data_IF_162973293481
#
_entry.id   IF_162973293481
#
_cell.length_a   1.000
_cell.length_b   1.000
_cell.length_c   1.000
_cell.angle_alpha   90.00
_cell.angle_beta   90.00
_cell.angle_gamma   90.00
#
_symmetry.space_group_name_H-M   'P 1'
#
loop_
_entity.id
_entity.type
_entity.pdbx_description
1 polymer ?
#
# COMPACT_ATOMS: atom_id res chain seq x y z
N UNK A 1 -60.71 -13.22 3.87
CA UNK A 1 -59.30 -12.77 3.17
C UNK A 1 -59.43 -11.73 2.15
N UNK A 2 -58.26 -11.13 2.23
CA UNK A 2 -57.66 -9.78 1.60
C UNK A 2 -57.15 -10.76 0.06
N UNK A 3 -57.85 -10.49 -1.41
CA UNK A 3 -57.21 -10.94 -2.75
C UNK A 3 -55.45 -10.99 -2.49
N UNK A 4 -54.82 -9.95 -2.01
CA UNK A 4 -53.96 -10.04 -1.96
C UNK A 4 -52.93 -11.45 -1.01
N UNK A 5 -53.53 -10.87 0.36
CA UNK A 5 -53.50 -12.02 1.10
C UNK A 5 -53.50 -13.94 0.57
N UNK A 6 -55.01 -14.02 0.33
CA UNK A 6 -55.09 -15.27 -0.53
C UNK A 6 -53.78 -15.64 -1.79
N UNK A 7 -53.68 -14.77 -2.77
CA UNK A 7 -52.23 -14.45 -3.58
C UNK A 7 -50.93 -15.13 -2.80
N UNK A 8 -50.43 -13.66 -2.07
CA UNK A 8 -49.29 -14.37 -1.11
C UNK A 8 -49.26 -15.81 -0.18
N UNK A 9 -50.39 -16.32 0.37
CA UNK A 9 -50.49 -17.45 0.50
C UNK A 9 -49.94 -18.67 -0.43
N UNK A 10 -50.89 -18.61 -1.18
CA UNK A 10 -50.53 -19.31 -2.72
C UNK A 10 -48.95 -19.04 -3.41
N UNK A 11 -49.01 -18.25 -3.53
CA UNK A 11 -47.04 -18.24 -3.76
C UNK A 11 -45.91 -18.80 -2.88
N UNK A 12 -46.43 -18.27 -1.92
CA UNK A 12 -45.41 -18.98 -0.71
C UNK A 12 -45.33 -20.63 -0.79
N UNK A 13 -46.62 -20.66 -0.45
CA UNK A 13 -46.95 -22.82 -1.00
C UNK A 13 -46.24 -22.93 -2.13
N UNK A 14 -46.50 -22.55 -3.49
CA UNK A 14 -45.98 -22.74 -4.37
C UNK A 14 -43.95 -23.01 -4.38
N UNK A 15 -43.70 -22.12 -3.45
CA UNK A 15 -42.20 -21.82 -3.22
C UNK A 15 -41.57 -23.37 -2.29
N UNK A 16 -42.54 -23.28 -1.42
CA UNK A 16 -42.05 -24.51 -0.50
C UNK A 16 -42.59 -26.03 -1.38
N UNK A 17 -43.37 -26.36 -1.98
CA UNK A 17 -43.42 -27.20 -3.18
C UNK A 17 -42.82 -27.69 -3.76
N UNK A 18 -41.65 -26.66 -4.08
CA UNK A 18 -40.57 -26.50 -5.18
C UNK A 18 -39.67 -26.54 -4.22
N UNK A 19 -39.27 -26.61 -2.99
CA UNK A 19 -38.04 -26.92 -2.30
C UNK A 19 -37.71 -28.11 -2.13
N UNK A 20 -36.88 -28.13 -2.28
CA UNK A 20 -36.09 -30.02 -2.49
C UNK A 20 -35.83 -30.48 -0.80
N UNK A 21 -36.22 -31.56 -0.10
CA UNK A 21 -35.87 -31.74 1.00
C UNK A 21 -34.33 -32.54 1.16
N UNK A 22 -34.25 -32.07 2.72
CA UNK A 22 -32.77 -31.72 2.88
C UNK A 22 -31.34 -33.31 2.04
N UNK A 23 -30.79 -32.53 1.46
CA UNK A 23 -29.84 -33.73 0.83
C UNK A 23 -30.45 -33.97 -0.75
N UNK A 24 -31.49 -33.49 -1.09
CA UNK A 24 -31.77 -33.81 -2.63
C UNK A 24 -31.72 -32.64 -3.68
N UNK A 25 -31.06 -33.13 -4.74
CA UNK A 25 -30.64 -32.29 -5.77
C UNK A 25 -31.74 -31.13 -6.54
N UNK A 26 -31.96 -30.20 -6.35
CA UNK A 26 -32.92 -29.52 -6.86
C UNK A 26 -33.11 -29.32 -8.70
N UNK A 27 -33.87 -29.91 -9.10
CA UNK A 27 -34.42 -30.10 -10.25
C UNK A 27 -34.41 -27.81 -10.90
N UNK A 28 -33.90 -28.18 -11.99
CA UNK A 28 -33.87 -26.92 -12.84
C UNK A 28 -35.42 -26.34 -13.25
N UNK A 29 -36.55 -27.31 -13.18
CA UNK A 29 -37.89 -26.96 -13.43
C UNK A 29 -38.21 -26.45 -11.92
N UNK A 30 -38.09 -27.38 -10.68
CA UNK A 30 -37.68 -26.95 -9.76
C UNK A 30 -37.60 -25.38 -9.30
N UNK A 31 -36.33 -25.14 -9.73
CA UNK A 31 -35.59 -23.86 -9.54
C UNK A 31 -36.47 -22.70 -10.53
N UNK A 32 -36.68 -23.15 -11.39
CA UNK A 32 -37.55 -21.78 -12.10
C UNK A 32 -38.54 -21.48 -11.37
N UNK A 33 -39.24 -22.28 -11.26
CA UNK A 33 -41.20 -22.29 -10.63
C UNK A 33 -40.83 -21.79 -9.07
N UNK A 34 -40.20 -22.12 -8.46
CA UNK A 34 -39.44 -21.46 -6.70
C UNK A 34 -39.59 -20.04 -7.22
N UNK A 35 -38.04 -19.44 -8.39
CA UNK A 35 -37.66 -18.28 -8.74
C UNK A 35 -38.90 -17.45 -8.73
N UNK A 36 -40.00 -18.02 -9.97
CA UNK A 36 -40.95 -17.34 -9.99
C UNK A 36 -41.91 -16.89 -9.05
N UNK A 37 -42.01 -18.15 -8.57
CA UNK A 37 -42.84 -17.66 -6.93
C UNK A 37 -42.68 -16.76 -6.12
N UNK A 38 -40.81 -17.11 -6.12
CA UNK A 38 -40.29 -16.02 -4.85
C UNK A 38 -40.53 -14.49 -5.34
N UNK A 39 -40.24 -14.08 -6.95
CA UNK A 39 -40.41 -12.76 -7.20
C UNK A 39 -41.83 -12.53 -7.06
N UNK A 40 -42.89 -13.12 -7.51
CA UNK A 40 -44.40 -12.86 -7.58
C UNK A 40 -44.10 -12.69 -5.27
N UNK A 41 -43.39 -13.24 -4.98
CA UNK A 41 -43.94 -12.62 -2.84
C UNK A 41 -43.51 -11.62 -3.00
N UNK A 42 -42.25 -10.86 -3.84
CA UNK A 42 -41.62 -9.57 -3.23
C UNK A 42 -42.64 -9.26 -3.97
N UNK A 43 -43.18 -8.82 -5.30
CA UNK A 43 -43.88 -7.98 -5.62
C UNK A 43 -45.32 -7.78 -4.76
N UNK A 44 -45.75 -8.96 -4.53
CA UNK A 44 -47.08 -8.61 -3.57
C UNK A 44 -46.74 -8.00 -2.22
N UNK A 45 -45.16 -8.23 -1.56
CA UNK A 45 -45.00 -7.12 -0.48
C UNK A 45 -44.56 -5.83 -0.11
N UNK A 46 -43.88 -5.93 -1.70
CA UNK A 46 -42.70 -4.62 -1.87
C UNK A 46 -43.19 -3.17 -1.47
N UNK A 47 -44.99 -2.71 -1.29
CA UNK A 47 -45.36 -1.85 -0.81
C UNK A 47 -45.50 -1.73 1.03
N UNK A 48 -45.37 -2.86 1.68
CA UNK A 48 -44.99 -3.16 3.20
C UNK A 48 -43.28 -3.22 3.06
N UNK A 49 -42.91 -3.34 2.23
CA UNK A 49 -40.81 -3.09 2.28
C UNK A 49 -40.80 -1.74 2.70
N UNK A 50 -41.95 -1.19 1.26
CA UNK A 50 -41.40 0.51 1.29
C UNK A 50 -41.60 0.79 2.47
N UNK A 51 -43.03 0.65 3.03
CA UNK A 51 -43.30 0.90 4.53
C UNK A 51 -42.39 1.25 5.52
N UNK A 52 -41.80 -0.07 5.61
CA UNK A 52 -41.03 -0.34 6.55
C UNK A 52 -39.66 0.05 6.64
N UNK A 53 -39.27 0.05 5.15
CA UNK A 53 -37.85 1.31 5.21
C UNK A 53 -37.92 2.45 5.49
N UNK A 54 -38.65 3.34 4.93
CA UNK A 54 -39.07 4.56 5.50
C UNK A 54 -39.55 4.38 7.39
N UNK A 55 -40.90 3.44 7.45
CA UNK A 55 -40.04 3.73 9.13
C UNK A 55 -38.68 3.48 10.01
N UNK A 56 -38.19 2.73 9.56
CA UNK A 56 -36.81 2.64 9.84
C UNK A 56 -35.90 3.50 9.98
N UNK A 57 -36.14 4.23 8.95
CA UNK A 57 -35.19 5.90 8.52
C UNK A 57 -33.76 5.16 7.35
N UNK A 58 -34.07 4.34 6.77
CA UNK A 58 -33.33 4.11 5.87
C UNK A 58 -33.57 4.31 4.31
N UNK A 59 -33.56 5.24 4.13
CA UNK A 59 -33.96 6.17 3.07
C UNK A 59 -33.21 6.23 2.20
N UNK A 60 -31.82 6.47 2.95
CA UNK A 60 -30.73 6.99 1.87
C UNK A 60 -29.68 5.34 2.09
N UNK A 61 -30.15 4.23 2.19
CA UNK A 61 -29.92 3.10 2.06
C UNK A 61 -30.93 1.89 1.34
N UNK A 62 -31.80 2.59 0.51
CA UNK A 62 -32.67 2.14 -0.31
C UNK A 62 -32.62 0.70 -0.42
N UNK A 63 -31.26 0.57 -1.05
CA UNK A 63 -31.12 -0.46 -2.44
C UNK A 63 -30.68 -1.97 -0.81
N UNK A 64 -29.70 -1.62 -0.13
CA UNK A 64 -29.43 -2.84 0.80
C UNK A 64 -30.44 -2.83 1.85
N UNK A 65 -31.56 -1.98 2.19
CA UNK A 65 -32.73 -2.34 2.53
C UNK A 65 -33.78 -3.25 1.88
N UNK A 66 -33.61 -3.08 1.15
CA UNK A 66 -35.12 -4.01 0.14
C UNK A 66 -34.19 -5.45 0.05
N UNK A 67 -32.61 -5.51 -0.30
CA UNK A 67 -32.05 -6.60 -0.16
C UNK A 67 -32.24 -7.75 1.43
N UNK A 68 -31.92 -6.63 2.33
CA UNK A 68 -31.92 -7.11 3.58
C UNK A 68 -33.67 -7.76 3.48
N UNK A 69 -34.67 -7.31 2.90
CA UNK A 69 -36.01 -7.41 3.55
C UNK A 69 -36.27 -8.60 2.40
N UNK A 70 -35.55 -8.74 1.19
CA UNK A 70 -35.77 -10.00 0.59
C UNK A 70 -35.36 -11.31 0.87
N UNK A 71 -33.94 -11.01 2.06
CA UNK A 71 -33.40 -12.16 2.82
C UNK A 71 -33.96 -12.59 3.88
N UNK A 72 -35.14 -11.08 4.34
CA UNK A 72 -35.77 -11.74 5.87
C UNK A 72 -37.42 -12.56 4.96
N UNK A 73 -37.68 -12.20 3.57
CA UNK A 73 -39.08 -12.86 2.98
C UNK A 73 -38.64 -14.25 2.31
N UNK A 74 -37.02 -14.85 2.14
CA UNK A 74 -36.75 -15.96 2.32
C UNK A 74 -36.34 -17.01 3.11
N UNK A 75 -35.53 -16.20 5.07
CA UNK A 75 -35.87 -16.83 5.79
C UNK A 75 -37.50 -16.99 6.00
N UNK A 76 -38.39 -15.83 6.41
CA UNK A 76 -39.85 -16.11 6.50
C UNK A 76 -40.10 -17.47 5.83
N UNK A 77 -40.19 -18.02 4.38
CA UNK A 77 -40.33 -19.05 3.85
C UNK A 77 -40.06 -20.36 4.51
N UNK A 78 -38.86 -20.56 4.60
CA UNK A 78 -38.16 -21.61 5.49
C UNK A 78 -38.85 -21.96 6.77
N UNK A 79 -39.08 -20.48 7.36
CA UNK A 79 -39.97 -21.08 8.76
C UNK A 79 -41.26 -21.43 8.85
N UNK A 80 -41.51 -21.17 7.74
CA UNK A 80 -42.89 -20.81 7.63
C UNK A 80 -43.87 -22.21 8.12
N UNK A 81 -44.94 -21.74 9.24
CA UNK A 81 -45.83 -23.09 9.60
C UNK A 81 -47.61 -22.64 9.17
N UNK A 82 -47.68 -22.69 8.24
CA UNK A 82 -49.33 -22.53 7.81
C UNK A 82 -50.56 -22.70 9.02
N UNK A 83 -50.22 -23.60 9.71
CA UNK A 83 -51.08 -24.06 11.00
C UNK A 83 -50.93 -22.86 12.14
N UNK A 84 -49.85 -22.28 12.16
CA UNK A 84 -49.50 -21.30 13.29
C UNK A 84 -49.89 -19.94 13.06
N UNK A 85 -49.72 -19.68 12.01
CA UNK A 85 -50.16 -18.07 11.69
C UNK A 85 -50.31 -17.82 10.05
N UNK A 86 -50.88 -16.95 9.51
CA UNK A 86 -50.79 -15.98 8.08
C UNK A 86 -49.37 -15.61 7.87
N UNK A 87 -48.68 -15.94 6.32
CA UNK A 87 -47.85 -15.64 6.20
C UNK A 87 -47.38 -14.17 6.54
N UNK A 88 -48.60 -13.40 5.93
CA UNK A 88 -48.45 -11.51 5.73
C UNK A 88 -48.02 -11.13 7.64
N UNK A 89 -48.62 -12.11 8.33
CA UNK A 89 -48.33 -11.53 9.75
C UNK A 89 -46.54 -11.91 10.33
N UNK A 90 -46.37 -13.48 10.21
CA UNK A 90 -45.00 -13.93 10.39
C UNK A 90 -44.04 -13.19 9.40
N UNK A 91 -43.85 -12.78 8.03
CA UNK A 91 -43.03 -11.92 7.56
C UNK A 91 -42.56 -10.81 7.87
N UNK A 92 -43.60 -10.20 8.51
CA UNK A 92 -43.68 -9.11 9.15
C UNK A 92 -42.34 -8.89 10.42
N UNK A 93 -42.41 -10.17 11.50
CA UNK A 93 -41.54 -9.93 12.05
C UNK A 93 -40.25 -10.51 11.48
N UNK A 94 -40.03 -10.92 10.87
CA UNK A 94 -38.69 -10.84 10.17
C UNK A 94 -38.06 -9.70 8.85
N UNK A 95 -39.15 -8.82 8.26
CA UNK A 95 -38.57 -7.60 7.73
C UNK A 95 -38.31 -6.47 8.97
N UNK A 96 -38.57 -7.10 10.28
CA UNK A 96 -38.49 -6.00 11.32
C UNK A 96 -37.04 -6.20 11.87
N UNK A 97 -36.81 -7.63 11.89
CA UNK A 97 -35.33 -8.23 12.48
C UNK A 97 -34.54 -7.72 11.31
N UNK A 98 -34.22 -7.73 10.21
CA UNK A 98 -33.67 -8.01 9.44
C UNK A 98 -33.33 -6.59 9.12
N UNK A 99 -34.55 -5.50 8.87
CA UNK A 99 -34.20 -4.22 8.72
C UNK A 99 -33.23 -3.11 10.18
N UNK A 100 -34.09 -3.97 11.71
CA UNK A 100 -33.69 -3.46 12.84
C UNK A 100 -31.88 -4.13 12.48
N UNK A 101 -31.31 -5.19 12.15
CA UNK A 101 -30.08 -5.56 12.13
C UNK A 101 -29.39 -4.75 11.32
N UNK A 102 -30.14 -4.44 10.00
CA UNK A 102 -29.70 -3.61 9.09
C UNK A 102 -29.09 -1.95 9.70
N UNK A 103 -30.11 -1.39 10.38
CA UNK A 103 -30.58 -0.09 11.27
C UNK A 103 -28.91 0.08 12.20
N UNK A 104 -28.71 -0.98 13.09
CA UNK A 104 -27.63 -1.24 13.78
C UNK A 104 -25.96 -1.27 13.30
N UNK A 105 -26.08 -1.76 11.87
CA UNK A 105 -24.79 -1.78 11.37
C UNK A 105 -24.33 -0.31 10.58
N UNK A 106 -25.46 0.22 10.27
CA UNK A 106 -25.15 1.21 9.38
C UNK A 106 -25.09 2.63 10.45
N UNK A 107 -26.48 2.21 11.10
CA UNK A 107 -26.55 3.93 12.34
C UNK A 107 -25.66 3.66 13.70
N UNK A 108 -24.56 3.01 13.31
CA UNK A 108 -23.81 3.32 14.92
C UNK A 108 -23.62 4.41 16.36
N UNK A 109 -23.94 5.62 15.44
CA UNK A 109 -24.01 7.14 15.29
C UNK A 109 -25.48 7.15 16.55
N UNK A 110 -26.42 6.00 16.16
CA UNK A 110 -27.64 6.09 16.94
C UNK A 110 -27.71 5.68 17.96
N UNK A 111 -26.24 4.82 18.36
CA UNK A 111 -26.30 3.92 19.44
C UNK A 111 -25.70 4.85 20.63
N UNK A 112 -26.57 4.34 22.18
CA UNK A 112 -26.18 4.88 23.07
C UNK A 112 -25.36 5.53 23.45
N UNK A 113 -23.83 4.69 23.18
CA UNK A 113 -22.46 4.96 23.72
C UNK A 113 -22.31 6.24 22.36
N UNK A 114 -22.49 6.26 21.17
CA UNK A 114 -22.26 7.21 20.13
C UNK A 114 -22.70 8.62 20.46
N UNK A 115 -23.95 8.11 21.54
CA UNK A 115 -24.91 9.49 21.67
C UNK A 115 -24.51 10.79 23.06
N UNK A 116 -23.71 9.57 23.92
CA UNK A 116 -23.07 9.97 25.05
C UNK A 116 -21.77 10.85 24.52
N UNK A 117 -21.11 10.67 22.98
CA UNK A 117 -19.96 11.20 22.72
C UNK A 117 -19.87 12.53 21.50
N UNK A 118 -22.09 13.00 21.57
CA UNK A 118 -21.62 13.02 20.64
C UNK A 118 -21.33 12.81 18.86
N UNK A 119 -21.29 11.54 18.68
CA UNK A 119 -20.61 11.30 17.55
C UNK A 119 -21.71 10.58 16.38
N UNK A 120 -21.48 11.78 15.23
CA UNK A 120 -22.63 11.60 14.49
C UNK A 120 -21.76 11.08 12.97
N UNK A 121 -22.89 10.39 12.25
CA UNK A 121 -22.39 9.85 11.18
C UNK A 121 -21.95 11.15 9.87
N UNK A 122 -20.99 11.17 9.51
CA UNK A 122 -20.70 12.45 8.30
C UNK A 122 -20.86 11.46 6.96
N UNK A 123 -21.10 12.23 5.66
CA UNK A 123 -20.92 11.69 4.37
C UNK A 123 -19.59 13.09 3.94
N UNK A 124 -18.69 11.95 3.29
CA UNK A 124 -17.65 12.69 2.78
C UNK A 124 -17.91 13.84 1.23
N UNK A 125 -19.03 13.07 0.79
CA UNK A 125 -19.96 14.37 -0.07
C UNK A 125 -20.66 15.26 0.55
N UNK A 126 -20.94 15.20 1.91
CA UNK A 126 -21.63 16.49 2.52
C UNK A 126 -21.35 17.51 2.06
N UNK A 127 -22.31 18.37 1.71
CA UNK A 127 -21.88 19.61 1.52
C UNK A 127 -21.68 20.47 2.50
N UNK A 128 -21.04 20.98 3.06
CA UNK A 128 -20.59 21.88 4.26
C UNK A 128 -20.61 23.48 3.77
N UNK A 129 -21.21 24.15 4.60
CA UNK A 129 -21.39 25.48 4.22
C UNK A 129 -19.83 26.23 5.13
N UNK A 130 -18.99 26.35 5.57
CA UNK A 130 -17.94 27.07 5.88
C UNK A 130 -17.68 28.27 6.64
N UNK A 131 -17.20 28.85 7.60
CA UNK A 131 -17.29 30.16 8.22
C UNK A 131 -17.54 31.34 7.04
N UNK A 132 -16.65 30.93 5.92
CA UNK A 132 -16.78 32.60 4.69
C UNK A 132 -18.20 31.80 3.93
N UNK A 133 -19.05 31.10 3.93
CA UNK A 133 -19.99 31.32 3.47
C UNK A 133 -19.71 30.27 1.54
N UNK A 134 -18.56 29.65 1.89
CA UNK A 134 -18.66 29.04 0.91
C UNK A 134 -19.02 27.38 0.89
N UNK A 135 -19.61 26.93 0.20
CA UNK A 135 -19.62 25.87 0.17
C UNK A 135 -18.80 24.72 -0.34
N UNK A 136 -18.69 24.15 0.47
CA UNK A 136 -17.73 22.68 0.35
C UNK A 136 -17.45 21.35 0.96
N UNK A 137 -16.92 20.22 0.05
CA UNK A 137 -17.59 19.14 0.89
C UNK A 137 -16.46 18.81 1.73
N UNK A 138 -16.64 17.54 2.85
CA UNK A 138 -15.73 17.45 3.52
C UNK A 138 -15.02 16.58 3.33
N UNK A 139 -14.97 16.22 1.98
CA UNK A 139 -13.94 15.79 1.07
C UNK A 139 -12.76 16.48 0.81
N UNK A 140 -13.36 17.70 0.06
CA UNK A 140 -12.18 18.59 0.30
C UNK A 140 -11.23 19.54 0.65
N UNK A 141 -12.36 19.89 2.01
CA UNK A 141 -11.39 20.14 2.91
C UNK A 141 -10.80 19.40 3.96
N UNK A 142 -10.64 17.92 3.99
CA UNK A 142 -9.81 17.20 4.51
C UNK A 142 -8.53 16.96 3.58
N UNK A 143 -8.57 17.17 1.87
CA UNK A 143 -7.80 16.63 1.06
C UNK A 143 -6.48 17.96 1.55
N UNK A 144 -4.92 17.66 1.59
CA UNK A 144 -4.16 17.92 1.61
C UNK A 144 -3.11 17.87 -0.08
N UNK A 145 -3.70 19.18 -0.25
CA UNK A 145 -3.05 19.09 -1.71
C UNK A 145 -1.90 19.34 -2.45
N UNK A 146 -0.60 18.98 -1.45
CA UNK A 146 0.60 18.97 -1.06
C UNK A 146 0.63 17.44 -1.08
N UNK A 147 0.04 16.69 -0.82
CA UNK A 147 0.43 14.93 -0.26
C UNK A 147 0.65 14.45 -1.36
N UNK A 148 0.16 14.53 -2.50
CA UNK A 148 1.08 14.55 -4.27
C UNK A 148 2.71 14.78 -4.04
N UNK A 149 2.70 15.70 -4.11
CA UNK A 149 4.13 16.31 -4.52
C UNK A 149 4.92 15.84 -3.62
N UNK A 150 4.69 15.93 -2.72
CA UNK A 150 5.47 15.11 -0.76
C UNK A 150 5.61 14.00 -1.15
N UNK A 151 4.45 13.40 -1.62
CA UNK A 151 5.09 11.24 -1.55
C UNK A 151 6.10 11.34 -2.60
N UNK A 152 5.58 11.94 -4.24
CA UNK A 152 6.58 11.94 -5.10
C UNK A 152 8.15 12.55 -4.92
N UNK A 153 8.22 13.42 -4.34
CA UNK A 153 9.73 14.27 -3.48
C UNK A 153 10.31 13.76 -2.86
N UNK A 154 9.64 12.75 -1.81
CA UNK A 154 10.21 11.91 -0.60
C UNK A 154 10.35 10.65 -1.35
N UNK A 155 9.32 10.06 -2.49
CA UNK A 155 9.80 8.68 -3.34
C UNK A 155 11.12 8.65 -4.07
N UNK A 156 11.11 9.95 -4.40
CA UNK A 156 12.73 10.19 -5.61
C UNK A 156 13.85 10.20 -4.66
N UNK A 157 13.50 11.15 -3.33
CA UNK A 157 14.63 11.04 -2.92
C UNK A 157 15.61 9.90 -1.78
N UNK A 158 14.22 8.67 -1.96
CA UNK A 158 14.43 7.59 -1.46
C UNK A 158 15.26 6.97 -2.26
N UNK A 159 14.63 6.66 -3.58
CA UNK A 159 15.18 6.12 -4.71
C UNK A 159 16.43 6.19 -5.03
N UNK A 160 16.80 8.18 -4.75
CA UNK A 160 18.34 8.92 -5.34
C UNK A 160 19.12 8.23 -3.99
N UNK A 161 18.71 7.72 -2.77
CA UNK A 161 19.60 7.76 -1.93
C UNK A 161 19.91 5.75 -2.18
N UNK A 162 18.98 5.33 -2.26
CA UNK A 162 19.33 3.50 -2.14
C UNK A 162 19.87 3.57 -3.89
N UNK A 163 20.09 4.02 -4.81
CA UNK A 163 20.85 4.36 -6.21
C UNK A 163 22.22 4.74 -5.36
N UNK A 164 22.22 5.84 -4.86
CA UNK A 164 23.82 6.48 -4.12
C UNK A 164 24.25 5.57 -3.31
N UNK A 165 23.57 4.72 -2.20
CA UNK A 165 24.47 3.73 -1.89
C UNK A 165 25.03 2.61 -2.38
N UNK A 166 23.68 2.27 -3.56
CA UNK A 166 24.38 1.15 -4.22
C UNK A 166 25.49 1.38 -5.25
N UNK A 167 25.50 2.23 -5.77
CA UNK A 167 26.76 2.43 -6.49
C UNK A 167 27.86 3.10 -6.12
N UNK A 168 27.52 3.05 -4.58
CA UNK A 168 29.15 3.29 -3.60
C UNK A 168 29.90 2.05 -3.52
N UNK A 169 28.46 0.95 -2.98
CA UNK A 169 28.64 -0.19 -2.58
C UNK A 169 29.82 -1.34 -3.57
N UNK A 170 29.21 -0.65 -5.06
CA UNK A 170 29.87 -1.48 -6.36
C UNK A 170 30.99 -1.21 -6.72
N UNK A 171 31.16 0.35 -6.11
CA UNK A 171 32.97 1.45 -6.61
C UNK A 171 33.49 0.45 -5.53
N UNK A 172 32.83 0.51 -3.55
CA UNK A 172 34.03 -0.35 -3.08
C UNK A 172 34.54 -1.37 -3.40
N UNK A 173 33.59 -2.42 -4.53
CA UNK A 173 33.65 -4.24 -4.22
C UNK A 173 34.63 -3.91 -5.71
N UNK A 174 34.64 -2.96 -6.70
CA UNK A 174 35.41 -2.62 -7.67
C UNK A 174 36.98 -2.04 -7.33
N UNK A 175 37.12 -1.30 -6.21
CA UNK A 175 37.80 -1.46 -5.60
C UNK A 175 39.33 -2.31 -4.63
N UNK A 176 38.18 -3.00 -4.45
CA UNK A 176 38.37 -4.37 -3.84
C UNK A 176 39.00 -5.64 -4.44
N UNK A 177 38.38 -5.97 -5.91
CA UNK A 177 38.88 -6.45 -7.04
C UNK A 177 40.04 -6.27 -7.53
N UNK A 178 40.54 -4.89 -7.92
CA UNK A 178 41.32 -4.23 -8.71
C UNK A 178 42.56 -3.81 -7.58
N UNK A 179 42.69 -3.96 -6.41
CA UNK A 179 43.56 -4.18 -5.33
C UNK A 179 44.26 -5.46 -4.79
N UNK A 180 43.06 -6.13 -4.65
CA UNK A 180 43.62 -7.43 -4.74
C UNK A 180 43.97 -8.36 -6.05
N UNK A 181 43.89 -8.10 -6.74
CA UNK A 181 44.45 -8.51 -8.65
C UNK A 181 46.14 -7.75 -8.84
N UNK A 182 45.94 -6.41 -8.17
CA UNK A 182 47.14 -5.75 -8.00
C UNK A 182 48.39 -6.29 -6.84
N UNK A 183 48.08 -7.22 -5.67
CA UNK A 183 48.23 -7.15 -4.79
C UNK A 183 49.08 -8.81 -5.19
N UNK A 184 48.09 -9.49 -5.58
CA UNK A 184 48.40 -11.01 -6.20
C UNK A 184 49.34 -10.47 -7.58
N UNK A 185 49.38 -9.95 -8.01
CA UNK A 185 50.19 -9.56 -9.71
C UNK A 185 52.07 -9.19 -8.77
N UNK A 186 51.83 -8.41 -7.51
CA UNK A 186 52.79 -8.05 -7.21
C UNK A 186 53.54 -9.16 -6.27
N UNK A 187 53.21 -9.93 -5.60
CA UNK A 187 53.21 -10.86 -5.01
C UNK A 187 53.63 -12.44 -5.97
N UNK A 188 53.65 -12.30 -7.04
CA UNK A 188 53.82 -13.41 -8.27
C UNK A 188 55.12 -12.65 -8.65
N UNK A 189 55.23 -11.21 -8.92
CA UNK A 189 56.76 -10.24 -9.15
C UNK A 189 57.73 -10.50 -8.46
N UNK A 190 57.52 -10.02 -7.09
CA UNK A 190 58.45 -10.18 -5.91
C UNK A 190 59.10 -11.22 -5.36
N UNK A 191 59.59 -12.70 -6.42
CA UNK A 191 59.91 -13.66 -5.46
C UNK A 191 60.19 -14.70 -6.62
N UNK A 192 61.59 -14.67 -6.29
CA UNK A 192 62.42 -15.85 -6.08
C UNK A 192 63.09 -15.83 -4.55
N UNK A 193 63.06 -14.66 -4.31
CA UNK A 193 63.84 -14.75 -3.24
C UNK A 193 62.71 -14.69 -1.43
N UNK A 194 61.74 -14.19 -1.36
CA UNK A 194 60.71 -14.79 -0.29
C UNK A 194 60.62 -16.29 -0.37
N UNK A 195 60.57 -17.02 -2.03
CA UNK A 195 60.02 -18.31 -1.73
C UNK A 195 61.02 -19.41 -0.83
N UNK A 196 62.33 -19.01 -0.48
CA UNK A 196 62.87 -19.76 0.25
C UNK A 196 62.81 -20.08 1.63
N UNK A 197 62.18 -18.73 2.52
CA UNK A 197 62.06 -18.57 3.89
C UNK A 197 61.00 -19.84 4.04
N UNK A 198 59.88 -19.95 3.55
CA UNK A 198 59.02 -20.92 4.19
C UNK A 198 58.87 -22.71 3.58
N UNK A 199 59.55 -23.08 4.36
CA UNK A 199 59.49 -24.62 4.55
C UNK A 199 58.43 -25.06 4.49
N UNK A 200 57.70 -25.80 3.43
CA UNK A 200 56.70 -26.74 3.71
C UNK A 200 55.85 -27.45 2.38
N UNK A 201 55.51 -28.24 2.36
CA UNK A 201 54.73 -28.84 1.18
C UNK A 201 53.86 -28.03 0.61
N UNK A 202 53.56 -27.39 -0.75
CA UNK A 202 52.75 -26.82 -1.33
C UNK A 202 52.15 -27.25 -2.57
N UNK A 203 50.82 -27.23 -1.93
CA UNK A 203 49.45 -27.13 -3.31
C UNK A 203 49.66 -25.55 -3.95
N UNK A 204 49.62 -26.37 -5.43
CA UNK A 204 49.86 -24.82 -6.64
C UNK A 204 49.08 -23.50 -6.01
N UNK A 205 47.76 -23.67 -5.22
CA UNK A 205 47.23 -22.44 -4.49
C UNK A 205 47.91 -21.85 -3.50
N UNK A 206 48.59 -22.14 -3.01
CA UNK A 206 49.74 -22.07 -2.13
C UNK A 206 51.08 -20.70 -2.28
N UNK A 207 50.92 -20.90 -3.81
CA UNK A 207 52.45 -20.25 -3.89
C UNK A 207 52.66 -18.89 -3.67
N UNK A 208 51.30 -18.27 -4.33
CA UNK A 208 51.26 -16.79 -3.27
C UNK A 208 50.61 -15.77 -2.77
N UNK A 209 50.74 -16.34 -1.47
CA UNK A 209 49.55 -15.71 -0.52
C UNK A 209 50.10 -14.21 -0.21
N UNK A 210 48.67 -13.61 -0.45
CA UNK A 210 48.65 -12.34 -0.43
C UNK A 210 48.72 -11.76 1.16
N UNK A 211 49.84 -11.30 1.66
CA UNK A 211 50.26 -10.79 2.90
C UNK A 211 48.78 -10.04 3.81
N UNK A 212 48.87 -10.50 4.73
CA UNK A 212 47.40 -9.99 5.83
C UNK A 212 47.68 -8.29 5.94
N UNK A 213 48.55 -8.37 5.89
CA UNK A 213 48.96 -6.97 6.16
C UNK A 213 48.87 -6.11 5.16
N UNK A 214 48.85 -6.16 3.78
CA UNK A 214 48.52 -5.69 2.68
C UNK A 214 47.36 -5.44 2.58
N UNK A 215 46.22 -6.46 2.69
CA UNK A 215 45.41 -6.28 2.80
C UNK A 215 44.79 -5.41 3.89
N UNK A 216 44.72 -5.41 5.25
CA UNK A 216 44.44 -4.45 5.80
C UNK A 216 45.08 -3.14 5.68
N UNK A 217 46.06 -2.85 5.00
CA UNK A 217 46.45 -1.66 4.13
C UNK A 217 45.49 -1.27 2.95
N UNK A 218 45.23 -2.05 2.31
CA UNK A 218 44.45 -1.77 0.86
C UNK A 218 42.86 -1.45 1.59
N UNK A 219 42.31 -2.25 2.60
CA UNK A 219 41.19 -1.75 2.75
C UNK A 219 41.06 -0.67 3.90
N UNK A 220 41.74 0.10 5.02
CA UNK A 220 42.02 1.16 5.34
C UNK A 220 42.30 2.50 4.05
N UNK A 221 42.78 1.85 2.95
CA UNK A 221 42.29 2.98 2.35
C UNK A 221 41.10 2.96 1.47
N UNK A 222 40.65 2.01 1.22
CA UNK A 222 38.89 1.95 0.70
C UNK A 222 38.17 2.51 1.64
N UNK A 223 38.41 2.42 3.00
CA UNK A 223 37.73 2.97 4.05
C UNK A 223 38.03 4.20 3.68
N UNK A 224 38.89 5.18 3.46
CA UNK A 224 38.84 6.70 3.83
C UNK A 224 38.38 7.03 2.32
N UNK A 225 38.47 6.02 1.03
CA UNK A 225 37.74 6.70 -0.29
C UNK A 225 36.65 6.65 -0.21
N UNK A 226 35.69 6.06 0.46
CA UNK A 226 34.27 5.69 0.81
C UNK A 226 33.80 6.50 1.44
N UNK A 227 34.38 7.47 2.83
CA UNK A 227 34.12 8.30 3.16
C UNK A 227 34.20 9.86 2.49
N UNK A 228 35.59 9.53 1.96
CA UNK A 228 35.67 11.05 0.97
C UNK A 228 34.86 11.39 -0.06
N UNK A 229 34.05 10.18 -0.50
CA UNK A 229 33.19 10.13 -1.18
C UNK A 229 31.15 10.24 -0.58
N UNK A 230 31.57 9.88 0.22
CA UNK A 230 29.98 9.83 1.06
C UNK A 230 29.71 11.43 1.53
N UNK A 231 31.25 11.83 2.56
CA UNK A 231 31.37 13.33 2.64
C UNK A 231 30.27 14.34 1.50
N UNK A 232 31.19 14.22 0.29
CA UNK A 232 31.32 15.14 -0.66
C UNK A 232 29.70 14.73 -1.54
N UNK A 233 29.02 13.57 -1.57
CA UNK A 233 27.81 13.54 -2.13
C UNK A 233 26.27 13.89 -1.04
N UNK A 234 26.59 13.95 0.00
CA UNK A 234 25.42 14.84 1.16
C UNK A 234 25.60 16.22 1.11
N UNK A 235 26.28 17.01 0.46
CA UNK A 235 26.20 18.48 -0.07
C UNK A 235 26.72 19.32 1.24
N UNK A 236 26.97 18.54 2.16
CA UNK A 236 27.39 19.60 3.01
C UNK A 236 28.58 20.01 3.22
N UNK A 237 28.72 21.28 2.75
CA UNK A 237 29.84 22.19 2.34
C UNK A 237 30.08 22.87 3.68
N UNK A 238 29.22 22.93 4.43
CA UNK A 238 30.08 23.36 6.22
C UNK A 238 30.72 22.13 6.88
N UNK A 239 30.48 20.81 6.43
CA UNK A 239 31.47 19.92 6.55
C UNK A 239 33.04 19.82 6.31
N UNK A 240 32.79 20.58 4.72
CA UNK A 240 33.79 20.28 3.88
C UNK A 240 34.93 21.62 4.79
N UNK A 241 34.46 22.62 4.76
CA UNK A 241 34.99 23.88 5.83
C UNK A 241 35.78 23.64 6.98
N UNK A 242 35.30 22.23 7.40
CA UNK A 242 35.69 22.17 9.07
C UNK A 242 37.68 21.46 8.86
N UNK A 243 37.71 21.28 7.98
CA UNK A 243 39.70 20.37 7.80
C UNK A 243 40.10 21.35 7.96
N UNK A 244 40.86 21.97 8.43
CA UNK A 244 42.00 22.97 8.81
C UNK A 244 42.69 23.06 7.86
N UNK A 245 43.44 21.71 7.01
CA UNK A 245 44.30 21.48 6.26
C UNK A 245 44.00 21.40 5.07
N UNK A 246 44.30 22.33 4.15
CA UNK A 246 43.84 22.81 2.76
C UNK A 246 44.37 21.73 1.64
N UNK A 247 45.76 21.37 2.11
CA UNK A 247 46.07 19.96 1.66
C UNK A 247 45.91 18.70 1.50
N UNK A 248 44.72 18.48 2.46
CA UNK A 248 43.70 17.18 3.19
C UNK A 248 42.71 17.21 2.43
N UNK A 249 42.14 18.66 2.35
CA UNK A 249 40.95 18.91 1.51
C UNK A 249 40.53 19.05 0.25
N UNK A 250 42.17 19.03 -0.62
CA UNK A 250 42.29 19.16 -2.18
C UNK A 250 42.49 17.72 -2.20
N UNK A 251 43.28 16.64 -1.44
CA UNK A 251 43.59 15.62 -1.70
C UNK A 251 42.40 14.32 -1.70
N UNK A 252 41.44 15.32 -0.71
CA UNK A 252 39.81 14.66 -0.85
C UNK A 252 38.83 15.30 -1.80
N UNK A 253 38.87 15.90 -2.22
CA UNK A 253 38.24 16.27 -3.49
C UNK A 253 38.71 15.94 -5.04
N UNK A 254 40.12 15.69 -4.89
CA UNK A 254 40.84 15.08 -6.22
C UNK A 254 40.37 13.28 -6.43
N UNK A 255 40.29 12.35 -4.76
CA UNK A 255 39.53 10.86 -4.44
C UNK A 255 38.15 11.37 -5.39
N UNK A 256 37.33 12.15 -4.49
CA UNK A 256 35.54 12.19 -4.88
C UNK A 256 35.42 12.16 -6.37
N UNK A 257 36.48 13.22 -6.76
CA UNK A 257 36.11 13.33 -8.14
C UNK A 257 36.83 12.40 -9.57
N UNK A 258 37.60 11.75 -8.93
CA UNK A 258 38.06 10.19 -9.34
C UNK A 258 37.09 9.38 -9.49
N UNK A 259 36.63 9.34 -8.09
CA UNK A 259 35.91 8.16 -8.08
C UNK A 259 33.94 8.26 -8.48
N UNK A 260 33.71 9.86 -8.74
CA UNK A 260 32.30 9.82 -9.41
C UNK A 260 32.75 9.57 -10.93
N UNK A 261 33.90 9.63 -11.53
CA UNK A 261 34.10 9.33 -12.65
C UNK A 261 33.97 7.95 -12.55
N UNK A 262 34.90 7.18 -11.89
CA UNK A 262 34.73 5.52 -12.20
C UNK A 262 33.37 5.04 -11.85
N UNK A 263 32.29 6.08 -11.11
CA UNK A 263 30.76 5.26 -10.77
C UNK A 263 30.25 5.67 -11.86
N UNK A 264 30.53 6.70 -12.93
CA UNK A 264 29.69 7.12 -13.80
C UNK A 264 30.01 6.40 -14.84
N UNK A 265 31.45 5.82 -14.91
CA UNK A 265 31.69 4.92 -16.47
C UNK A 265 30.86 3.11 -16.03
N UNK A 266 31.25 2.88 -14.69
CA UNK A 266 30.28 1.32 -14.18
C UNK A 266 29.10 1.62 -14.10
N UNK A 267 28.47 2.66 -13.72
CA UNK A 267 26.81 3.05 -14.22
C UNK A 267 26.37 2.91 -15.61
N UNK A 268 26.92 3.22 -16.63
CA UNK A 268 26.68 3.31 -17.77
C UNK A 268 26.96 2.25 -18.62
N UNK A 269 28.03 1.46 -18.14
CA UNK A 269 28.40 -0.50 -18.45
C UNK A 269 27.35 -1.28 -17.87
N UNK A 270 26.29 -0.46 -16.88
CA UNK A 270 25.00 -1.51 -15.85
C UNK A 270 23.95 -1.25 -17.01
N UNK A 271 23.23 -2.35 -16.79
CA UNK A 271 22.31 -2.58 -18.10
C UNK A 271 20.63 -1.23 -17.06
N UNK A 272 21.00 -1.88 -15.76
CA UNK A 272 20.03 -0.97 -14.88
C UNK A 272 19.85 0.26 -14.83
N UNK A 273 21.09 0.86 -15.17
CA UNK A 273 20.89 2.46 -15.03
C UNK A 273 21.26 2.87 -16.49
N UNK A 274 21.77 2.32 -17.20
CA UNK A 274 21.80 2.86 -18.83
C UNK A 274 20.51 3.37 -19.39
N UNK A 275 19.15 2.95 -19.37
CA UNK A 275 17.86 4.04 -19.42
C UNK A 275 17.33 4.93 -18.65
N UNK A 276 18.22 5.01 -17.52
CA UNK A 276 17.74 6.11 -16.50
C UNK A 276 18.26 7.17 -16.84
N UNK A 277 20.17 7.12 -17.18
CA UNK A 277 20.89 8.00 -17.30
C UNK A 277 20.67 8.66 -18.75
N UNK A 278 19.81 8.52 -19.66
CA UNK A 278 19.74 8.68 -21.28
C UNK A 278 18.51 9.57 -21.38
N UNK A 279 17.84 10.21 -20.32
CA UNK A 279 16.70 11.26 -20.03
C UNK A 279 17.27 12.39 -19.26
N UNK A 280 16.95 13.11 -20.07
CA UNK A 280 17.52 14.15 -19.51
C UNK A 280 16.64 15.03 -18.21
N UNK A 281 17.57 15.59 -17.13
CA UNK A 281 17.50 15.52 -16.18
C UNK A 281 16.60 16.94 -15.98
N UNK A 282 15.24 17.10 -15.96
CA UNK A 282 14.73 18.68 -15.83
C UNK A 282 15.71 19.51 -14.85
N UNK A 283 15.20 20.44 -15.18
CA UNK A 283 16.56 21.10 -14.56
C UNK A 283 16.09 21.50 -13.14
N UNK A 284 16.81 21.52 -11.86
CA UNK A 284 16.45 21.83 -10.77
C UNK A 284 15.27 23.22 -10.24
N UNK A 285 14.59 23.21 -9.98
CA UNK A 285 14.20 24.75 -9.66
C UNK A 285 15.37 25.09 -8.80
N UNK A 286 15.59 26.65 -8.48
CA UNK A 286 16.56 27.21 -8.18
C UNK A 286 15.37 27.48 -6.90
N UNK A 287 16.24 27.28 -5.71
CA UNK A 287 15.50 27.38 -4.46
C UNK A 287 15.37 29.03 -4.12
N UNK A 288 14.33 29.88 -4.43
CA UNK A 288 13.93 31.07 -3.83
C UNK A 288 14.71 30.89 -2.44
N UNK A 289 15.48 31.64 -2.31
CA UNK A 289 16.04 31.95 -0.71
C UNK A 289 14.17 32.98 -0.01
N UNK A 290 13.82 31.89 0.83
CA UNK A 290 13.13 32.64 1.69
C UNK A 290 13.37 33.55 2.89
N UNK A 291 13.22 35.01 2.35
CA UNK A 291 13.33 36.01 2.93
C UNK A 291 13.43 36.02 4.01
N UNK A 292 14.11 36.49 4.55
CA UNK A 292 14.19 36.50 6.17
C UNK A 292 13.12 37.81 6.67
N UNK A 293 11.74 36.63 6.91
CA UNK A 293 10.47 37.09 8.04
C UNK A 293 11.60 37.89 9.24
N UNK A 294 11.64 38.81 9.13
CA UNK A 294 11.85 40.05 10.56
C UNK A 294 11.03 39.73 11.34
N UNK A 295 11.24 39.26 12.59
CA UNK A 295 10.05 39.55 14.05
C UNK A 295 10.23 41.30 13.94
#
# INVERSE_FOLDING_TARGET
>A
MSKITAALEAAVAIVIENTPADGAAMTNRQRVYGDRAFAGILKLIAPRIRHFIRQYGLVSHWEDAEQCCAIGVHRAIQGYDPTKAQFTTFVNWQLRGELQGLRFRLMTDQRPSAKKVSAATVSLHAVMSNADGEDMTLETMIMDENALELTESGASAHMATLTRTKLIEDYVDHLRDVGTDQLARRARKATPERAREIAGPRLRSSVHPIDPSDLAALEAKIALHREAIERRLSEDAEQDARIDDEAVRERTRQVAKRATAAIAEMADRTPRFAAALSTPVPARPRRESIGSVAL
#
